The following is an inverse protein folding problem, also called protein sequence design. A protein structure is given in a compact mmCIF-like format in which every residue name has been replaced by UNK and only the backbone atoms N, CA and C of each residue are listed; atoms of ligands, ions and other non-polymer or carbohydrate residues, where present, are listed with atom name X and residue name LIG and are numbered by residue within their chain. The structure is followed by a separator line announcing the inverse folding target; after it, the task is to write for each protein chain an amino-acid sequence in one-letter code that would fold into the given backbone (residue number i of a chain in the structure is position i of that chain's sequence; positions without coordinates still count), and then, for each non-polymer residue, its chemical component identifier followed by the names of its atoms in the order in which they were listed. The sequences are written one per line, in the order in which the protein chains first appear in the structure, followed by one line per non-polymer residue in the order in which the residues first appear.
data_IF_018747762456
#
_entry.id   IF_018747762456
#
_cell.length_a   1.000
_cell.length_b   1.000
_cell.length_c   1.000
_cell.angle_alpha   90.00
_cell.angle_beta   90.00
_cell.angle_gamma   90.00
#
_symmetry.space_group_name_H-M   'P 1'
#
loop_
_entity.id
_entity.type
_entity.pdbx_description
1 polymer ?
#
# COMPACT_ATOMS: atom_id res chain seq x y z
N UNK A 1 3.46 -4.99 20.80
CA UNK A 1 1.77 -5.22 20.41
C UNK A 1 1.45 -3.84 20.39
N UNK A 2 1.83 -2.68 20.24
CA UNK A 2 1.41 -1.32 20.38
C UNK A 2 0.71 -0.95 18.66
N UNK A 3 1.61 -1.72 17.61
CA UNK A 3 1.86 -1.39 16.22
C UNK A 3 1.67 -2.31 15.34
N UNK A 4 1.45 -3.67 15.72
CA UNK A 4 1.15 -4.84 14.98
C UNK A 4 0.37 -4.70 13.74
N UNK A 5 -1.32 -4.67 14.23
CA UNK A 5 -2.20 -4.23 13.42
C UNK A 5 -2.15 -3.39 12.31
N UNK A 6 -1.52 -1.90 12.71
CA UNK A 6 -1.24 -1.16 11.85
C UNK A 6 -0.25 -1.14 10.95
N UNK A 7 0.66 -2.18 11.07
CA UNK A 7 1.90 -2.36 9.97
C UNK A 7 1.29 -3.79 9.30
N UNK A 8 0.46 -4.24 9.94
CA UNK A 8 -0.17 -5.27 9.18
C UNK A 8 -1.21 -4.76 7.25
N UNK A 9 -1.61 -4.06 8.10
CA UNK A 9 -2.73 -3.14 7.17
C UNK A 9 -1.64 -2.55 6.33
N UNK A 10 -0.88 -1.83 6.42
CA UNK A 10 -0.01 -1.21 5.37
C UNK A 10 1.06 -1.81 4.48
N UNK A 11 1.30 -3.47 5.14
CA UNK A 11 1.83 -4.44 4.64
C UNK A 11 0.93 -4.90 3.46
N UNK A 12 0.13 -5.22 3.66
CA UNK A 12 -1.23 -5.60 3.12
C UNK A 12 -1.77 -4.35 2.32
N UNK A 13 -1.91 -3.75 2.24
CA UNK A 13 -1.80 -2.26 1.32
C UNK A 13 -0.89 -2.30 0.08
N UNK A 14 0.58 -2.93 0.68
CA UNK A 14 1.94 -2.69 -0.13
C UNK A 14 1.99 -4.17 -0.95
N UNK A 15 1.36 -4.90 -0.17
CA UNK A 15 0.92 -6.27 -1.43
C UNK A 15 0.16 -6.26 -2.07
N UNK A 16 -1.46 -5.57 -1.84
CA UNK A 16 -2.08 -5.36 -3.31
C UNK A 16 -1.52 -4.66 -4.15
N UNK A 17 -0.99 -3.68 -4.01
CA UNK A 17 -0.55 -2.69 -5.35
C UNK A 17 0.63 -3.23 -5.66
N UNK A 18 1.79 -4.24 -5.23
CA UNK A 18 2.71 -5.22 -5.71
C UNK A 18 1.78 -5.79 -6.34
N UNK A 19 0.81 -6.56 -6.29
CA UNK A 19 0.01 -7.94 -7.22
C UNK A 19 -0.91 -6.97 -8.33
N UNK A 20 -1.01 -5.56 -7.90
CA UNK A 20 -1.82 -4.92 -9.36
C UNK A 20 -0.56 -4.53 -10.11
N UNK A 21 0.66 -4.04 -9.66
CA UNK A 21 1.48 -4.13 -10.53
C UNK A 21 1.89 -4.92 -11.45
N UNK A 22 2.17 -6.39 -10.98
CA UNK A 22 2.42 -7.54 -11.58
C UNK A 22 1.18 -7.67 -12.90
N UNK A 23 0.25 -7.75 -12.15
CA UNK A 23 -1.12 -8.16 -13.07
C UNK A 23 -1.25 -7.34 -14.44
N UNK A 24 -1.44 -5.82 -13.58
CA UNK A 24 -1.42 -4.66 -15.15
C UNK A 24 -0.35 -4.37 -15.67
N UNK A 25 0.86 -4.24 -15.06
CA UNK A 25 2.15 -3.59 -15.59
C UNK A 25 2.92 -5.07 -16.15
N UNK A 26 2.84 -6.54 -16.07
CA UNK A 26 3.96 -7.30 -15.89
C UNK A 26 4.74 -7.04 -15.22
N UNK A 27 5.27 -6.79 -13.92
CA UNK A 27 6.12 -7.04 -13.06
C UNK A 27 6.11 -6.19 -11.47
N UNK A 28 6.54 -6.41 -10.89
CA UNK A 28 7.11 -5.81 -9.54
C UNK A 28 7.70 -4.28 -10.08
N UNK A 29 7.28 -3.39 -9.23
CA UNK A 29 7.42 -2.21 -9.62
C UNK A 29 7.90 -1.45 -8.14
N UNK A 30 9.37 -0.95 -8.08
CA UNK A 30 9.60 -0.28 -6.77
C UNK A 30 8.83 0.73 -6.50
N UNK A 31 8.30 0.56 -5.15
CA UNK A 31 7.36 0.84 -4.80
C UNK A 31 7.62 2.07 -3.41
N UNK A 32 7.11 3.29 -4.00
CA UNK A 32 6.79 4.91 -2.76
C UNK A 32 5.92 4.19 -2.10
N UNK A 33 5.63 4.29 -0.67
CA UNK A 33 4.36 4.61 0.04
C UNK A 33 4.49 6.14 0.40
N UNK A 34 3.17 6.84 0.71
CA UNK A 34 3.31 7.95 0.80
C UNK A 34 2.58 7.79 2.41
N UNK A 35 3.09 7.83 3.05
CA UNK A 35 2.26 8.44 5.08
C UNK A 35 2.37 9.56 5.13
N UNK A 36 1.00 10.05 5.85
CA UNK A 36 0.75 11.16 6.34
C UNK A 36 1.59 11.29 7.33
N UNK A 37 2.17 12.71 8.17
CA UNK A 37 2.89 13.45 8.80
C UNK A 37 1.71 12.71 10.16
N UNK A 38 1.87 11.75 11.06
CA UNK A 38 1.38 11.84 12.10
C UNK A 38 1.75 10.98 13.25
N UNK A 39 1.83 11.44 14.66
CA UNK A 39 2.16 10.66 15.84
C UNK A 39 2.03 9.31 15.41
N UNK A 40 1.20 8.53 14.76
CA UNK A 40 0.93 7.18 15.35
C UNK A 40 2.04 6.30 13.74
N UNK A 41 2.23 7.24 12.85
CA UNK A 41 2.94 6.99 11.86
C UNK A 41 4.45 6.91 12.48
N UNK A 42 5.04 8.23 13.48
CA UNK A 42 6.24 7.96 13.78
C UNK A 42 6.63 7.21 15.05
N UNK A 43 5.23 6.69 15.89
CA UNK A 43 5.42 5.67 16.55
C UNK A 43 5.59 4.47 16.15
N UNK A 44 4.79 4.13 14.72
CA UNK A 44 4.72 2.51 13.93
C UNK A 44 5.78 2.37 12.98
N UNK A 45 6.35 3.41 12.64
CA UNK A 45 7.54 3.32 11.66
C UNK A 45 8.15 2.30 11.76
N UNK A 46 9.11 2.27 12.87
CA UNK A 46 9.59 1.01 13.35
C UNK A 46 9.14 -0.10 12.75
N UNK A 47 7.94 -0.68 13.25
CA UNK A 47 7.82 -1.75 13.48
C UNK A 47 6.78 -2.14 12.23
N UNK A 48 6.71 -0.83 10.94
CA UNK A 48 6.48 -1.00 9.82
C UNK A 48 7.99 -1.62 8.96
N UNK A 49 8.71 -1.14 9.31
CA UNK A 49 9.85 -1.57 8.26
C UNK A 49 10.30 -2.76 8.66
N UNK A 50 9.87 -3.10 10.18
CA UNK A 50 10.63 -4.93 10.83
C UNK A 50 9.58 -5.37 9.64
N UNK A 51 8.36 -5.53 9.78
CA UNK A 51 7.30 -6.24 9.15
C UNK A 51 7.33 -6.29 7.87
N UNK A 52 7.12 -5.66 7.23
CA UNK A 52 7.98 -5.12 5.78
C UNK A 52 9.00 -6.31 5.03
N UNK A 53 10.54 -6.07 5.69
CA UNK A 53 11.21 -6.87 5.74
C UNK A 53 11.42 -8.35 6.37
N UNK A 54 10.50 -8.68 7.07
CA UNK A 54 9.89 -10.18 7.54
C UNK A 54 8.90 -10.64 6.07
N UNK A 55 8.34 -10.17 5.87
CA UNK A 55 7.25 -10.64 4.38
C UNK A 55 8.47 -10.28 3.20
N UNK A 56 9.63 -10.11 3.48
CA UNK A 56 10.90 -10.03 2.32
C UNK A 56 10.68 -9.16 1.22
N UNK A 57 10.13 -7.98 1.69
CA UNK A 57 10.78 -6.37 1.03
C UNK A 57 11.62 -6.00 1.31
N UNK A 58 12.28 -5.64 0.44
CA UNK A 58 13.55 -5.07 0.80
C UNK A 58 13.01 -3.25 0.63
N UNK A 59 13.97 -3.15 1.40
CA UNK A 59 13.83 -1.51 1.78
C UNK A 59 14.83 -0.92 1.03
N UNK A 60 14.92 0.12 0.13
CA UNK A 60 15.71 0.93 -0.58
C UNK A 60 15.88 2.19 -0.62
N UNK A 61 16.60 2.66 -1.23
CA UNK A 61 16.54 4.59 -0.79
C UNK A 61 15.74 5.22 -2.07
N UNK A 62 15.60 6.40 -1.97
CA UNK A 62 14.73 6.92 -2.79
C UNK A 62 15.18 7.10 -3.65
N UNK A 63 16.18 7.55 -4.07
CA UNK A 63 17.31 7.71 -5.48
C UNK A 63 17.30 6.22 -6.09
N UNK A 64 17.26 5.33 -5.44
CA UNK A 64 16.76 4.22 -6.50
C UNK A 64 15.51 3.75 -6.76
N UNK A 65 14.63 4.16 -5.65
CA UNK A 65 13.35 3.72 -5.89
C UNK A 65 12.56 4.90 -7.16
N UNK A 66 12.76 6.29 -7.48
CA UNK A 66 12.84 6.66 -8.69
C UNK A 66 13.25 6.71 -9.74
N UNK A 67 14.52 5.64 -9.63
CA UNK A 67 15.44 5.60 -11.24
C UNK A 67 14.12 4.24 -11.74
N UNK A 68 13.03 3.81 -11.07
CA UNK A 68 12.29 2.87 -11.61
C UNK A 68 11.60 3.54 -12.98
N UNK A 69 11.31 2.62 -13.80
CA UNK A 69 10.62 3.42 -15.35
C UNK A 69 9.33 4.14 -15.07
N UNK A 70 8.37 3.61 -13.87
CA UNK A 70 7.32 3.89 -13.76
C UNK A 70 7.28 5.16 -13.60
N UNK A 71 8.67 5.97 -13.11
CA UNK A 71 8.40 7.46 -12.09
C UNK A 71 8.28 7.87 -13.17
N UNK A 72 8.62 7.96 -14.75
CA UNK A 72 8.76 8.44 -16.19
C UNK A 72 7.17 8.31 -16.42
N UNK A 73 6.46 7.79 -16.41
CA UNK A 73 4.97 7.32 -16.65
C UNK A 73 4.11 8.15 -16.47
N UNK A 74 3.28 8.97 -17.31
CA UNK A 74 2.19 10.29 -16.96
C UNK A 74 1.20 9.04 -16.92
N UNK A 75 0.17 9.20 -16.17
CA UNK A 75 -1.11 8.72 -16.31
C UNK A 75 -1.99 9.77 -17.17
N UNK A 76 -2.62 9.18 -18.30
CA UNK A 76 -3.68 10.05 -19.11
C UNK A 76 -4.77 9.99 -18.74
N UNK A 77 -5.15 9.46 -17.66
CA UNK A 77 -6.81 9.37 -17.15
C UNK A 77 -7.09 9.88 -16.16
N UNK A 78 -7.40 10.64 -16.16
CA UNK A 78 -8.11 11.45 -14.49
C UNK A 78 -8.58 10.35 -13.64
N UNK A 79 -8.03 9.88 -12.72
CA UNK A 79 -8.18 9.16 -11.53
C UNK A 79 -8.80 9.66 -10.99
N UNK A 80 -10.27 9.29 -10.45
CA UNK A 80 -11.13 9.60 -9.48
C UNK A 80 -10.98 10.35 -7.94
N UNK A 81 -9.64 9.46 -7.70
CA UNK A 81 -8.97 8.92 -6.07
C UNK A 81 -7.64 8.88 -6.08
N UNK A 82 -7.26 9.48 -6.57
CA UNK A 82 -5.85 9.88 -6.77
C UNK A 82 -5.06 8.58 -5.67
N UNK A 83 -4.88 7.62 -6.09
CA UNK A 83 -4.49 6.08 -5.40
C UNK A 83 -2.73 6.15 -6.02
N UNK A 84 -2.30 6.50 -6.40
CA UNK A 84 -0.68 6.86 -6.87
C UNK A 84 -0.91 6.20 -7.91
N UNK A 85 0.06 6.11 -9.01
CA UNK A 85 1.10 5.82 -10.36
C UNK A 85 0.53 4.27 -10.71
N UNK A 86 0.84 3.38 -9.80
CA UNK A 86 0.13 2.02 -9.95
C UNK A 86 -1.32 1.66 -10.23
N UNK A 87 -2.10 2.23 -9.49
CA UNK A 87 -3.36 2.55 -9.92
C UNK A 87 -3.84 3.22 -11.03
N UNK A 88 -3.36 3.96 -11.84
CA UNK A 88 -3.21 5.24 -12.82
C UNK A 88 -3.67 4.19 -13.83
N UNK A 89 -2.30 3.57 -13.79
CA UNK A 89 -1.46 3.16 -15.07
C UNK A 89 -2.31 1.48 -15.41
N UNK A 90 -2.62 1.02 -14.26
CA UNK A 90 -3.57 -0.07 -14.19
C UNK A 90 -4.88 0.04 -14.69
N UNK A 91 -5.26 0.65 -14.46
CA UNK A 91 -6.79 1.41 -15.14
C UNK A 91 -6.82 1.94 -16.66
N UNK A 92 -5.61 2.07 -17.25
CA UNK A 92 -4.92 2.54 -18.65
C UNK A 92 -5.12 1.45 -19.39
N UNK A 93 -4.42 0.21 -18.45
CA UNK A 93 -4.01 -1.43 -19.10
C UNK A 93 -5.13 -1.93 -19.82
N UNK A 94 -6.31 -1.51 -19.27
CA UNK A 94 -7.30 -2.32 -18.77
C UNK A 94 -7.78 -3.19 -17.74
N UNK A 95 -7.15 -2.96 -17.07
CA UNK A 95 -6.75 -4.23 -15.93
C UNK A 95 -8.41 -4.44 -15.18
N UNK A 96 -8.70 -6.02 -14.76
CA UNK A 96 -10.17 -6.49 -14.38
C UNK A 96 -10.12 -6.81 -13.33
N UNK A 97 -8.90 -6.49 -12.44
CA UNK A 97 -8.80 -6.56 -11.11
C UNK A 97 -9.61 -6.14 -10.23
N UNK A 98 -9.46 -6.44 -8.85
CA UNK A 98 -10.03 -5.58 -7.51
C UNK A 98 -9.17 -4.00 -7.77
N UNK A 99 -9.78 -2.69 -7.62
CA UNK A 99 -9.29 -1.62 -7.45
C UNK A 99 -9.55 -0.84 -6.21
N UNK A 100 -9.66 -1.25 -4.92
CA UNK A 100 -9.57 -1.40 -3.61
C UNK A 100 -8.96 -2.77 -2.94
N UNK A 101 -7.90 -2.18 -2.21
CA UNK A 101 -8.14 -3.39 -0.54
C UNK A 101 -9.36 -3.63 -0.13
N UNK A 102 -9.22 -4.81 0.87
CA UNK A 102 -10.28 -4.88 2.08
C UNK A 102 -10.08 -4.07 3.01
N UNK A 103 -8.74 -2.99 2.96
CA UNK A 103 -8.75 -1.91 3.95
C UNK A 103 -9.68 -0.50 3.40
N UNK A 104 -10.48 -0.05 2.34
CA UNK A 104 -11.15 0.51 2.08
C UNK A 104 -13.16 0.29 2.24
N UNK A 105 -12.78 -1.31 2.65
CA UNK A 105 -14.49 -1.90 3.29
C UNK A 105 -14.41 -1.71 4.27
N UNK A 106 -15.58 -0.70 4.86
CA UNK A 106 -16.28 -1.02 6.35
C UNK A 106 -16.37 -1.80 7.13
N UNK A 107 -16.72 -3.17 6.36
CA UNK A 107 -16.82 -4.08 7.06
C UNK A 107 -15.69 -4.90 7.20
N UNK A 108 -14.86 -5.09 6.75
CA UNK A 108 -13.43 -5.66 6.75
C UNK A 108 -12.60 -4.65 8.09
N UNK A 109 -12.96 -3.01 8.02
CA UNK A 109 -12.02 -2.49 9.14
C UNK A 109 -12.91 -2.68 10.13
N UNK A 110 -14.25 -2.85 10.33
CA UNK A 110 -14.79 -3.23 11.46
C UNK A 110 -14.76 -4.65 11.90
N UNK A 111 -14.75 -5.61 11.44
CA UNK A 111 -14.42 -6.60 11.87
C UNK A 111 -12.73 -6.79 12.03
N UNK A 112 -12.02 -6.52 11.97
CA UNK A 112 -10.87 -6.20 12.53
C UNK A 112 -10.44 -5.46 13.67
N UNK A 113 -11.15 -4.33 13.88
CA UNK A 113 -11.31 -3.15 15.02
C UNK A 113 -12.24 -4.06 16.00
N UNK A 114 -13.11 -5.06 15.62
CA UNK A 114 -13.89 -5.79 16.92
C UNK A 114 -12.97 -6.90 17.30
N UNK A 115 -12.23 -7.59 16.16
CA UNK A 115 -11.21 -8.48 16.50
C UNK A 115 -10.13 -8.49 17.95
N UNK A 116 -9.98 -6.56 17.84
CA UNK A 116 -8.80 -5.95 18.56
C UNK A 116 -9.15 -5.89 19.51
N UNK A 117 -11.10 -5.97 19.98
CA UNK A 117 -11.38 -5.80 21.40
C UNK A 117 -11.61 -3.79 21.22
N UNK A 118 -11.20 -3.20 20.50
CA UNK A 118 -11.20 -1.84 20.59
C UNK A 118 -12.35 -1.19 21.26
N UNK A 119 -13.84 -1.54 20.71
CA UNK A 119 -14.65 -1.19 21.09
C UNK A 119 -15.09 -1.89 22.95
N UNK A 120 -14.58 -2.83 23.32
CA UNK A 120 -14.90 -3.05 24.51
C UNK A 120 -14.21 -2.46 25.60
N UNK A 121 -15.04 -1.87 26.39
CA UNK A 121 -14.25 -0.76 27.90
C UNK A 121 -14.08 -2.30 29.07
#
# INVERSE_FOLDING_TARGET
MECATYSQILLDESEFFDEMSVKALGRSVKHVILLHETDLNALCLGELVKTLRAHRWEIISPDEAYKDPIASQEPKAETKLNQGRVFALAQESGYKGRLYSKWNELESMTAEMDRQGVWTK
#
